data_IF_522345458653
#
_entry.id   IF_522345458653
#
_cell.length_a   1.000
_cell.length_b   1.000
_cell.length_c   1.000
_cell.angle_alpha   90.00
_cell.angle_beta   90.00
_cell.angle_gamma   90.00
#
_symmetry.space_group_name_H-M   'P 1'
#
loop_
_entity.id
_entity.type
_entity.pdbx_description
1 polymer ?
#
# COMPACT_ATOMS: atom_id res chain seq x y z
N UNK A 1 1.40 28.53 9.54
CA UNK A 1 1.58 28.26 8.49
C UNK A 1 0.58 27.43 8.10
N UNK A 2 -0.88 27.90 7.26
CA UNK A 2 -1.81 27.07 7.07
C UNK A 2 -1.70 26.29 5.40
N UNK A 3 -1.85 25.31 5.12
CA UNK A 3 -1.95 24.55 4.23
C UNK A 3 -3.73 25.00 3.50
N UNK A 4 -2.96 25.11 1.96
CA UNK A 4 -4.25 25.42 1.03
C UNK A 4 -4.89 24.55 0.79
N UNK A 5 -6.12 24.33 -0.12
CA UNK A 5 -6.44 22.97 -0.77
C UNK A 5 -5.38 23.16 -1.84
N UNK A 6 -4.94 23.85 -2.57
CA UNK A 6 -3.86 23.56 -3.57
C UNK A 6 -2.71 23.01 -3.36
N UNK A 7 -2.13 23.27 -2.19
CA UNK A 7 -1.08 22.55 -1.51
C UNK A 7 -1.53 21.16 -1.13
N UNK A 8 -3.14 20.91 -0.45
CA UNK A 8 -3.10 19.39 -0.25
C UNK A 8 -3.33 19.03 -1.96
N UNK A 9 -3.49 19.63 -2.42
CA UNK A 9 -4.01 19.06 -4.10
C UNK A 9 -2.64 18.75 -4.88
N UNK A 10 -1.60 19.89 -4.53
CA UNK A 10 -0.64 19.69 -4.98
C UNK A 10 0.59 17.84 -4.51
N UNK A 11 0.41 18.04 -3.63
CA UNK A 11 0.77 16.99 -2.78
C UNK A 11 0.46 14.98 -3.06
N UNK A 12 -1.37 15.32 -3.12
CA UNK A 12 -1.96 14.26 -3.39
C UNK A 12 -1.93 13.64 -4.58
N UNK A 13 -2.01 14.51 -5.33
CA UNK A 13 -2.52 14.02 -6.78
C UNK A 13 -1.61 13.61 -7.31
N UNK A 14 -0.22 13.47 -7.84
CA UNK A 14 1.30 12.79 -8.09
C UNK A 14 0.94 11.13 -7.20
N UNK A 15 0.74 11.10 -5.69
CA UNK A 15 0.78 10.13 -5.35
C UNK A 15 -0.39 9.07 -5.70
N UNK A 16 -1.72 10.05 -6.25
CA UNK A 16 -2.70 9.48 -6.85
C UNK A 16 -2.73 8.67 -8.45
N UNK A 17 -1.63 9.50 -8.98
CA UNK A 17 -1.41 9.03 -10.11
C UNK A 17 -0.52 7.54 -10.23
N UNK A 18 0.52 8.13 -9.33
CA UNK A 18 1.99 6.83 -9.18
C UNK A 18 1.09 5.39 -8.37
N UNK A 19 -0.09 5.54 -7.59
CA UNK A 19 -0.55 4.32 -7.00
C UNK A 19 -1.92 3.99 -8.35
N UNK A 20 -2.44 4.55 -9.02
CA UNK A 20 -2.74 4.53 -10.73
C UNK A 20 -2.46 3.62 -11.53
N UNK A 21 -1.09 3.87 -11.80
CA UNK A 21 0.37 3.39 -12.71
C UNK A 21 0.77 1.77 -11.45
N UNK A 22 0.58 1.87 -10.86
CA UNK A 22 0.91 0.80 -9.99
C UNK A 22 -0.12 -0.13 -10.56
N UNK A 23 -1.39 0.37 -9.95
CA UNK A 23 -2.94 -0.87 -10.45
C UNK A 23 -2.29 -0.79 -11.79
N UNK A 24 -2.45 -0.59 -12.88
CA UNK A 24 -2.33 -0.95 -14.31
C UNK A 24 -0.99 -1.86 -14.65
N UNK A 25 0.04 -1.86 -13.95
CA UNK A 25 0.90 -3.13 -13.95
C UNK A 25 0.13 -4.14 -13.65
N UNK A 26 -0.44 -4.47 -12.55
CA UNK A 26 -0.95 -5.52 -11.32
C UNK A 26 -1.85 -5.72 -12.46
N UNK A 27 -3.06 -5.26 -12.89
CA UNK A 27 -4.14 -5.44 -13.91
C UNK A 27 -3.75 -5.87 -15.18
N UNK A 28 -2.25 -5.54 -16.00
CA UNK A 28 -1.48 -5.63 -17.00
C UNK A 28 -1.01 -7.67 -16.78
N UNK A 29 -0.50 -7.31 -15.59
CA UNK A 29 0.69 -8.59 -15.35
C UNK A 29 -0.42 -9.90 -15.17
N UNK A 30 -1.60 -9.70 -14.84
CA UNK A 30 -2.74 -10.45 -14.72
C UNK A 30 -3.67 -11.16 -16.45
N UNK A 31 -3.58 -9.75 -16.67
CA UNK A 31 -4.26 -10.14 -17.71
C UNK A 31 -3.33 -10.90 -18.92
N UNK A 32 -1.86 -10.82 -18.87
CA UNK A 32 -0.92 -11.50 -19.48
C UNK A 32 -1.11 -12.96 -19.47
N UNK A 33 -0.99 -12.87 -17.74
CA UNK A 33 -0.91 -14.22 -17.41
C UNK A 33 -2.09 -15.59 -17.64
N UNK A 34 -2.78 -14.84 -17.77
CA UNK A 34 -4.31 -15.19 -17.68
C UNK A 34 -4.38 -15.83 -19.09
N UNK A 35 -3.54 -15.07 -20.44
CA UNK A 35 -3.52 -16.03 -21.57
C UNK A 35 -2.30 -16.72 -21.86
N UNK A 36 -1.60 -16.76 -20.45
CA UNK A 36 -0.53 -18.02 -20.86
C UNK A 36 -1.07 -18.90 -20.32
N UNK A 37 -2.11 -19.22 -19.19
CA UNK A 37 -2.88 -20.44 -18.57
C UNK A 37 -3.16 -20.41 -17.13
N UNK A 38 -3.87 -21.24 -16.58
CA UNK A 38 -4.95 -20.88 -15.45
C UNK A 38 -3.14 -21.25 -14.20
N UNK A 39 -2.57 -22.30 -14.27
CA UNK A 39 -1.39 -22.72 -13.67
C UNK A 39 -0.35 -21.87 -13.29
N UNK A 40 -0.29 -20.57 -14.31
CA UNK A 40 0.40 -19.77 -14.63
C UNK A 40 -0.08 -18.42 -13.93
N UNK A 41 -1.29 -17.89 -13.85
CA UNK A 41 -2.20 -17.03 -13.44
C UNK A 41 -2.24 -17.48 -11.41
N UNK A 42 -2.60 -18.52 -11.58
CA UNK A 42 -2.67 -19.43 -10.18
C UNK A 42 -1.57 -19.29 -9.69
N UNK A 43 -0.29 -19.56 -9.93
CA UNK A 43 1.11 -19.43 -9.04
C UNK A 43 1.27 -17.78 -9.20
N UNK A 44 1.27 -17.41 -9.97
CA UNK A 44 1.59 -15.30 -9.83
C UNK A 44 0.78 -15.03 -8.94
N UNK A 45 -0.56 -15.36 -8.60
CA UNK A 45 -1.18 -15.20 -7.74
C UNK A 45 -0.91 -15.42 -6.31
N UNK A 46 -0.09 -16.44 -5.93
CA UNK A 46 0.25 -17.19 -4.61
C UNK A 46 1.10 -16.48 -4.26
N UNK A 47 2.48 -16.29 -5.57
CA UNK A 47 3.80 -15.98 -5.45
C UNK A 47 3.78 -14.47 -5.30
N UNK A 48 2.85 -13.70 -5.92
CA UNK A 48 2.65 -12.27 -5.72
C UNK A 48 1.47 -11.74 -4.46
N UNK A 49 1.33 -12.59 -3.54
CA UNK A 49 0.78 -12.66 -2.39
C UNK A 49 1.41 -12.46 -0.77
N UNK A 50 2.33 -13.75 -1.70
CA UNK A 50 3.53 -14.15 -0.77
C UNK A 50 4.88 -12.90 -0.47
N UNK A 51 5.33 -12.63 -1.64
CA UNK A 51 6.04 -11.00 -2.20
C UNK A 51 5.77 -9.84 -1.03
N UNK A 52 4.44 -9.80 -1.68
CA UNK A 52 3.58 -9.14 -0.90
C UNK A 52 3.54 -8.68 0.73
N UNK A 53 3.31 -9.76 1.37
CA UNK A 53 3.28 -10.33 2.48
C UNK A 53 5.05 -9.75 3.16
N UNK A 54 6.41 -10.20 2.46
CA UNK A 54 7.51 -9.94 2.82
C UNK A 54 8.09 -8.83 2.68
N UNK A 55 7.44 -8.13 1.59
CA UNK A 55 7.51 -5.87 1.29
C UNK A 55 6.51 -5.68 2.26
N UNK A 56 5.76 -5.91 3.11
CA UNK A 56 5.12 -4.62 3.71
C UNK A 56 5.94 -4.28 5.26
N UNK A 57 7.03 -5.02 5.19
CA UNK A 57 8.43 -4.90 6.52
C UNK A 57 8.78 -3.67 5.48
N UNK A 58 9.15 -3.69 4.19
CA UNK A 58 10.27 -2.33 3.89
C UNK A 58 9.30 -1.04 3.73
N UNK A 59 7.47 -1.70 3.42
CA UNK A 59 6.84 -0.41 3.38
C UNK A 59 6.44 -0.05 4.37
N UNK A 60 6.43 -0.35 5.37
CA UNK A 60 6.02 -0.03 6.78
C UNK A 60 7.05 0.80 7.67
N UNK A 61 8.35 -0.06 7.20
CA UNK A 61 9.99 1.21 7.49
C UNK A 61 10.10 1.72 7.20
N UNK A 62 9.84 1.98 5.61
CA UNK A 62 9.85 3.47 4.77
C UNK A 62 8.59 4.61 5.03
N UNK A 63 7.73 4.00 5.82
CA UNK A 63 6.25 4.90 6.34
C UNK A 63 6.72 5.89 7.42
N UNK A 64 7.62 5.01 8.67
CA UNK A 64 7.84 5.54 10.03
C UNK A 64 9.18 6.30 9.21
N UNK A 65 10.19 6.13 9.01
CA UNK A 65 11.32 6.73 7.95
C UNK A 65 10.72 8.08 7.27
N UNK A 66 9.86 8.08 6.42
CA UNK A 66 8.71 9.44 6.01
C UNK A 66 8.06 10.22 6.82
N UNK A 67 7.60 9.85 8.08
CA UNK A 67 7.12 10.81 9.49
C UNK A 67 8.61 11.38 9.54
N UNK A 68 9.17 10.68 10.51
CA UNK A 68 10.78 11.46 10.64
C UNK A 68 11.33 12.53 9.75
N UNK A 69 11.46 11.93 8.19
CA UNK A 69 12.22 12.82 7.33
C UNK A 69 10.74 14.18 6.96
N UNK A 70 9.54 13.61 7.26
CA UNK A 70 8.40 14.75 6.69
C UNK A 70 9.11 15.66 8.18
N UNK A 71 9.21 15.33 9.43
CA UNK A 71 9.52 16.19 10.61
C UNK A 71 10.38 17.51 10.04
N UNK A 72 11.42 16.77 10.19
CA UNK A 72 12.67 17.41 9.85
C UNK A 72 12.79 18.58 8.81
N UNK A 73 12.29 17.96 7.78
CA UNK A 73 12.03 19.45 6.87
C UNK A 73 11.02 20.19 7.37
N UNK A 74 10.38 20.18 7.98
CA UNK A 74 9.45 21.49 8.70
C UNK A 74 9.82 21.93 9.95
N UNK A 75 10.60 21.21 10.65
CA UNK A 75 11.78 21.94 11.61
C UNK A 75 12.45 22.74 10.88
N UNK A 76 12.81 22.16 9.38
CA UNK A 76 13.95 23.59 8.86
C UNK A 76 15.59 22.57 9.26
N UNK A 77 15.67 21.04 9.37
CA UNK A 77 16.46 20.91 9.69
C UNK A 77 16.73 19.73 8.40
N UNK A 78 17.07 20.45 7.37
CA UNK A 78 17.46 19.78 5.76
C UNK A 78 18.35 18.94 5.85
N UNK A 79 19.79 18.90 6.62
CA UNK A 79 20.48 18.42 6.44
C UNK A 79 20.37 16.88 7.59
N UNK A 80 19.01 16.51 8.14
CA UNK A 80 18.94 15.86 8.86
C UNK A 80 18.72 14.79 7.57
N UNK A 81 18.09 15.02 6.71
CA UNK A 81 17.24 14.13 6.06
C UNK A 81 18.01 13.39 5.52
N UNK A 82 19.22 13.67 4.92
CA UNK A 82 19.91 12.68 4.20
C UNK A 82 20.03 11.24 5.38
N UNK A 83 20.85 11.87 5.88
CA UNK A 83 20.90 10.64 7.65
C UNK A 83 20.16 9.87 7.54
N UNK A 84 19.11 10.37 7.45
CA UNK A 84 17.38 9.11 8.05
C UNK A 84 17.30 8.51 6.34
N UNK A 85 17.54 8.93 5.25
CA UNK A 85 17.59 8.23 4.26
C UNK A 85 18.48 7.36 4.07
N UNK A 86 19.87 7.97 3.98
CA UNK A 86 20.63 7.16 3.87
C UNK A 86 20.98 5.45 4.67
N UNK A 87 20.51 5.98 6.39
CA UNK A 87 20.25 5.02 6.47
C UNK A 87 19.39 3.80 6.74
N UNK A 88 18.32 4.31 6.12
CA UNK A 88 16.96 3.51 5.74
C UNK A 88 17.42 2.62 4.77
N UNK A 89 17.86 3.59 3.47
CA UNK A 89 18.38 2.85 2.57
C UNK A 89 19.36 1.68 2.80
N UNK A 90 20.45 1.69 3.46
CA UNK A 90 21.38 1.10 3.85
C UNK A 90 21.16 -0.17 4.75
N UNK A 91 19.82 0.38 5.40
CA UNK A 91 19.26 -1.35 6.66
C UNK A 91 18.27 -1.77 5.74
N UNK A 92 17.63 -1.47 4.89
CA UNK A 92 16.46 -2.15 4.08
C UNK A 92 17.40 -2.95 2.78
N UNK A 93 18.57 -2.60 2.37
CA UNK A 93 19.41 -3.19 1.62
C UNK A 93 19.59 -4.23 2.29
N UNK A 94 20.44 -4.49 3.46
CA UNK A 94 21.08 -5.46 4.79
C UNK A 94 19.64 -6.52 4.84
N UNK A 95 18.86 -5.84 5.52
CA UNK A 95 17.37 -6.72 5.20
C UNK A 95 16.71 -7.09 4.21
N UNK A 96 16.87 -6.97 3.11
CA UNK A 96 16.79 -7.40 1.70
C UNK A 96 17.63 -9.12 1.46
N UNK A 97 18.91 -8.15 1.50
CA UNK A 97 20.24 -9.74 1.32
C UNK A 97 19.63 -11.00 2.32
N UNK A 98 19.08 -10.18 3.82
CA UNK A 98 18.87 -11.50 4.81
C UNK A 98 17.76 -12.01 4.27
N UNK A 99 16.83 -11.82 4.07
CA UNK A 99 15.34 -11.90 3.40
C UNK A 99 15.19 -12.75 2.53
N UNK A 100 16.78 -12.58 1.21
CA UNK A 100 16.49 -13.18 0.37
C UNK A 100 17.06 -14.41 0.22
N UNK A 101 18.05 -14.82 1.14
CA UNK A 101 18.91 -16.08 1.58
C UNK A 101 17.90 -16.70 2.14
N UNK A 102 17.03 -16.31 3.15
CA UNK A 102 15.89 -16.80 4.44
C UNK A 102 14.88 -17.74 3.17
N UNK A 103 14.31 -16.64 2.17
CA UNK A 103 13.31 -17.16 1.53
C UNK A 103 13.48 -17.99 -0.11
N UNK A 104 14.68 -17.61 0.11
CA UNK A 104 15.68 -18.79 -1.13
C UNK A 104 15.15 -20.34 -0.60
N UNK A 105 15.90 -20.32 0.39
CA UNK A 105 16.18 -21.95 1.47
C UNK A 105 14.61 -22.10 2.54
N UNK A 106 13.90 -21.04 2.94
CA UNK A 106 12.60 -21.24 3.30
C UNK A 106 11.22 -21.51 2.29
N UNK A 107 11.13 -20.95 1.55
CA UNK A 107 10.21 -21.01 0.45
C UNK A 107 9.59 -21.89 -0.03
N UNK A 108 10.39 -22.80 -0.49
CA UNK A 108 9.63 -24.66 -0.89
C UNK A 108 9.28 -25.09 0.32
N UNK A 109 9.14 -24.87 1.35
CA UNK A 109 8.89 -25.76 2.48
C UNK A 109 7.13 -24.79 2.41
N UNK A 110 7.30 -22.99 2.95
CA UNK A 110 6.06 -22.50 2.74
C UNK A 110 5.31 -22.63 1.85
N UNK A 111 5.84 -22.50 0.63
CA UNK A 111 5.10 -23.10 -0.93
C UNK A 111 4.11 -23.85 -0.61
N UNK A 112 4.81 -25.05 -0.41
CA UNK A 112 4.19 -26.86 0.03
C UNK A 112 3.01 -26.67 0.69
N UNK A 113 3.11 -25.92 2.36
CA UNK A 113 1.95 -25.72 3.17
C UNK A 113 0.66 -25.07 2.44
N UNK A 114 0.85 -24.37 1.65
CA UNK A 114 -0.41 -23.45 0.97
C UNK A 114 -0.49 -23.86 -0.44
N UNK A 115 0.12 -24.73 -0.96
CA UNK A 115 -0.43 -25.22 -2.33
C UNK A 115 0.03 -26.77 -2.14
N UNK A 116 -1.42 -27.42 -2.12
CA UNK A 116 -1.48 -28.78 -3.00
C UNK A 116 -1.48 -29.17 -4.15
N UNK A 117 -1.71 -28.21 -5.23
CA UNK A 117 -1.40 -28.90 -5.93
C UNK A 117 -0.02 -28.74 -6.79
N UNK A 118 0.77 -29.85 -7.39
CA UNK A 118 2.08 -30.09 -7.81
C UNK A 118 2.61 -29.25 -8.71
N UNK A 119 1.70 -28.65 -9.96
CA UNK A 119 1.67 -27.95 -10.80
C UNK A 119 1.93 -26.45 -10.36
N UNK A 120 1.12 -25.85 -9.51
CA UNK A 120 1.02 -24.79 -8.98
C UNK A 120 2.26 -24.82 -7.84
N UNK A 121 2.64 -25.59 -7.38
CA UNK A 121 3.67 -25.86 -6.50
C UNK A 121 5.06 -25.01 -7.06
N UNK A 122 5.29 -25.98 -8.50
CA UNK A 122 6.02 -25.92 -8.93
C UNK A 122 6.73 -24.57 -9.44
N UNK A 123 5.33 -24.14 -10.17
CA UNK A 123 5.51 -23.08 -10.72
C UNK A 123 5.39 -21.43 -10.13
N UNK A 124 5.01 -21.62 -8.56
CA UNK A 124 4.77 -20.23 -7.89
C UNK A 124 6.36 -20.81 -7.02
N UNK A 125 7.30 -21.79 -7.13
CA UNK A 125 8.34 -21.81 -6.44
C UNK A 125 9.51 -21.25 -7.28
N UNK A 126 9.18 -21.66 -9.23
CA UNK A 126 9.84 -20.95 -9.99
C UNK A 126 9.74 -19.42 -10.24
N UNK A 127 8.38 -18.78 -9.85
CA UNK A 127 8.14 -17.34 -9.94
C UNK A 127 8.79 -16.54 -9.21
N UNK A 128 8.53 -17.41 -7.73
CA UNK A 128 9.46 -16.42 -6.39
C UNK A 128 10.82 -16.68 -6.38
N UNK A 129 11.79 -17.70 -7.11
CA UNK A 129 13.04 -17.61 -7.23
C UNK A 129 13.46 -16.72 -8.17
N UNK A 130 13.01 -15.89 -9.13
CA UNK A 130 13.14 -14.68 -10.06
C UNK A 130 12.80 -13.71 -9.21
N UNK A 131 12.03 -13.53 -8.97
CA UNK A 131 10.68 -12.39 -8.35
C UNK A 131 11.53 -12.07 -7.00
N UNK A 132 12.06 -12.66 -6.19
CA UNK A 132 13.03 -12.42 -4.78
C UNK A 132 14.30 -11.33 -5.17
N UNK A 133 14.63 -11.34 -6.38
CA UNK A 133 15.54 -10.60 -6.77
C UNK A 133 14.99 -8.92 -6.78
N UNK A 134 13.69 -9.02 -6.84
CA UNK A 134 13.40 -7.65 -7.09
C UNK A 134 13.33 -7.18 -5.34
N UNK A 135 13.44 -7.88 -4.12
CA UNK A 135 13.75 -7.27 -3.23
C UNK A 135 14.91 -6.16 -3.02
N UNK A 136 16.57 -6.14 -3.73
CA UNK A 136 17.36 -5.49 -3.62
C UNK A 136 17.16 -4.27 -4.27
N UNK A 137 15.96 -4.01 -5.09
CA UNK A 137 15.76 -3.09 -5.91
C UNK A 137 14.04 -1.92 -4.87
N UNK A 138 13.08 -2.73 -4.63
CA UNK A 138 11.91 -2.34 -3.99
C UNK A 138 12.23 -2.10 -3.27
N UNK A 139 13.10 -2.80 -1.77
CA UNK A 139 13.07 -1.81 -0.37
C UNK A 139 13.62 -0.61 -0.75
N UNK A 140 14.95 -0.67 -1.35
CA UNK A 140 15.33 0.36 -1.68
C UNK A 140 14.77 1.48 -2.61
N UNK A 141 13.91 1.23 -3.13
CA UNK A 141 12.41 2.07 -3.94
C UNK A 141 12.04 2.77 -2.89
N UNK A 142 11.42 1.71 -1.76
CA UNK A 142 10.44 2.62 -0.87
C UNK A 142 10.81 3.65 0.07
N UNK A 143 12.39 3.75 -0.21
CA UNK A 143 12.80 5.03 0.48
C UNK A 143 13.04 6.08 -0.18
N UNK A 144 13.38 6.12 -1.58
CA UNK A 144 12.70 7.48 -2.50
C UNK A 144 11.43 7.75 -2.18
N UNK A 145 10.88 6.83 -2.32
CA UNK A 145 9.13 7.08 -2.10
C UNK A 145 9.13 7.90 -0.66
N UNK A 146 10.05 7.24 0.56
CA UNK A 146 9.58 7.88 1.70
C UNK A 146 10.63 9.33 1.29
N UNK A 147 11.37 9.41 1.10
CA UNK A 147 12.46 11.16 0.77
C UNK A 147 11.02 11.89 -0.02
N UNK A 148 10.80 11.43 -0.94
CA UNK A 148 9.67 12.61 -1.47
C UNK A 148 8.32 12.70 -1.24
N UNK A 149 8.17 12.09 -0.68
CA UNK A 149 6.83 12.16 -0.25
C UNK A 149 7.07 13.23 1.39
N UNK A 150 8.33 12.98 2.25
CA UNK A 150 8.62 13.56 2.90
C UNK A 150 8.69 15.05 2.89
N UNK A 151 9.81 15.72 1.91
CA UNK A 151 10.06 16.65 1.50
C UNK A 151 8.73 17.41 0.41
N UNK A 152 7.59 16.95 0.28
CA UNK A 152 6.71 17.09 -0.40
C UNK A 152 6.67 17.41 -1.84
N UNK A 153 7.72 16.86 -1.93
CA UNK A 153 8.41 16.40 -3.78
C UNK A 153 8.22 15.56 -4.88
N UNK A 154 6.43 15.53 -4.53
CA UNK A 154 5.83 14.40 -4.76
C UNK A 154 5.27 14.21 -6.38
N UNK A 155 5.89 14.79 -7.26
CA UNK A 155 5.63 14.76 -8.87
C UNK A 155 6.44 14.01 -9.27
N UNK A 156 7.85 13.96 -8.78
CA UNK A 156 8.80 12.78 -8.97
C UNK A 156 8.29 11.39 -9.09
N UNK A 157 7.15 11.17 -7.89
CA UNK A 157 6.41 9.59 -7.83
C UNK A 157 6.26 9.14 -8.86
N UNK A 158 5.18 10.28 -9.70
CA UNK A 158 4.15 10.18 -11.20
C UNK A 158 4.98 9.39 -12.13
N UNK A 159 6.34 9.97 -12.41
CA UNK A 159 7.17 10.10 -13.69
C UNK A 159 8.01 8.81 -13.20
N UNK A 160 8.31 8.61 -12.24
CA UNK A 160 8.88 6.96 -11.66
C UNK A 160 7.94 5.73 -11.94
N UNK A 161 6.58 6.20 -11.29
CA UNK A 161 5.79 5.25 -11.34
C UNK A 161 5.33 4.75 -13.04
N UNK A 162 5.30 5.65 -14.15
CA UNK A 162 4.88 5.67 -15.50
C UNK A 162 6.18 4.92 -16.17
N UNK A 163 7.78 5.65 -15.72
CA UNK A 163 8.54 4.73 -16.19
C UNK A 163 8.82 2.99 -15.67
N UNK A 164 8.10 2.85 -14.34
CA UNK A 164 8.36 1.63 -13.93
C UNK A 164 7.33 0.98 -14.79
N UNK A 165 6.39 1.27 -14.43
CA UNK A 165 4.99 0.79 -15.87
C UNK A 165 5.38 0.17 -17.17
N UNK A 166 5.78 1.10 -17.70
CA UNK A 166 6.08 1.25 -19.21
C UNK A 166 7.22 0.23 -19.18
N UNK A 167 8.17 0.03 -18.52
CA UNK A 167 9.60 -0.75 -18.39
C UNK A 167 8.86 -2.29 -18.16
N UNK A 168 7.47 -2.24 -17.03
CA UNK A 168 7.38 -3.68 -16.86
C UNK A 168 6.31 -3.94 -17.86
N UNK A 169 5.27 -3.14 -18.21
CA UNK A 169 4.45 -3.97 -19.78
C UNK A 169 5.27 -4.22 -20.87
N UNK A 170 6.34 -3.34 -21.22
CA UNK A 170 6.90 -3.48 -22.44
C UNK A 170 7.46 -4.98 -22.45
N UNK A 171 8.31 -5.08 -20.90
CA UNK A 171 9.27 -6.84 -21.16
C UNK A 171 8.44 -7.90 -20.68
N UNK A 172 7.03 -7.34 -20.18
CA UNK A 172 5.89 -8.39 -20.01
C UNK A 172 6.02 -8.96 -21.07
N UNK A 173 5.31 -8.19 -21.95
CA UNK A 173 4.82 -8.66 -23.32
C UNK A 173 6.05 -9.14 -23.95
N UNK A 174 7.15 -8.79 -24.45
CA UNK A 174 8.32 -9.09 -25.13
C UNK A 174 8.90 -10.94 -24.54
N UNK A 175 9.43 -10.45 -22.68
CA UNK A 175 9.82 -12.13 -22.27
C UNK A 175 8.46 -12.78 -21.80
N UNK A 176 7.15 -12.78 -21.91
CA UNK A 176 5.96 -13.72 -21.71
C UNK A 176 5.66 -14.70 -22.88
N UNK A 177 6.17 -13.82 -23.83
CA UNK A 177 5.38 -14.41 -25.10
C UNK A 177 6.05 -15.04 -26.07
N UNK A 178 7.59 -13.93 -25.65
CA UNK A 178 8.67 -14.17 -26.90
C UNK A 178 8.68 -13.53 -27.83
N UNK A 179 8.51 -12.21 -27.85
CA UNK A 179 8.47 -11.11 -29.07
C UNK A 179 9.58 -10.36 -28.68
N UNK A 180 9.83 -9.74 -30.50
CA UNK A 180 11.39 -8.93 -29.85
C UNK A 180 12.65 -9.77 -30.58
N UNK A 181 12.14 -10.73 -30.58
CA UNK A 181 14.15 -11.54 -30.79
C UNK A 181 14.12 -12.50 -28.89
N UNK A 182 13.31 -11.86 -28.15
CA UNK A 182 13.51 -12.65 -26.86
C UNK A 182 12.28 -13.92 -26.63
N UNK A 183 13.23 -15.11 -26.13
CA UNK A 183 12.54 -16.30 -25.88
C UNK A 183 11.21 -16.19 -25.14
N UNK A 184 10.58 -17.17 -25.52
CA UNK A 184 9.12 -17.38 -24.55
C UNK A 184 9.66 -17.79 -23.21
N UNK A 185 9.25 -16.98 -22.30
CA UNK A 185 9.61 -17.12 -20.73
C UNK A 185 8.51 -17.85 -20.02
N UNK A 186 7.16 -17.05 -20.52
CA UNK A 186 5.78 -17.18 -19.36
C UNK A 186 5.79 -16.59 -18.44
N UNK A 187 5.46 -17.53 -17.39
CA UNK A 187 5.51 -16.88 -15.85
C UNK A 187 7.22 -16.21 -15.47
N UNK A 188 7.97 -17.45 -15.67
CA UNK A 188 9.37 -16.84 -15.16
C UNK A 188 9.84 -15.13 -16.18
N UNK A 189 9.37 -15.19 -17.21
CA UNK A 189 8.85 -13.58 -17.94
C UNK A 189 8.56 -12.95 -17.37
N UNK A 190 6.86 -13.17 -16.48
CA UNK A 190 6.58 -11.95 -15.71
C UNK A 190 7.59 -11.55 -14.47
N UNK A 191 8.17 -12.39 -13.71
CA UNK A 191 9.03 -12.08 -12.57
C UNK A 191 10.50 -11.55 -13.37
N UNK A 192 10.86 -11.74 -13.82
CA UNK A 192 12.20 -11.05 -14.39
C UNK A 192 11.89 -9.63 -14.40
N UNK A 193 10.87 -9.17 -15.63
CA UNK A 193 10.21 -8.32 -16.03
C UNK A 193 9.67 -7.47 -14.64
N UNK A 194 9.19 -7.60 -13.84
CA UNK A 194 8.90 -6.81 -12.92
C UNK A 194 9.91 -6.62 -11.77
N UNK A 195 11.06 -7.56 -11.52
CA UNK A 195 12.21 -6.79 -11.46
C UNK A 195 13.01 -6.06 -11.85
N UNK A 196 13.50 -6.12 -13.11
CA UNK A 196 13.73 -5.40 -13.65
C UNK A 196 13.34 -3.79 -14.12
N UNK A 197 12.04 -3.59 -13.81
CA UNK A 197 10.56 -2.86 -13.58
C UNK A 197 11.44 -1.91 -12.39
N UNK A 198 11.55 -2.88 -11.25
CA UNK A 198 12.08 -1.75 -10.18
C UNK A 198 13.48 -1.66 -9.78
N UNK A 199 14.39 -2.06 -10.55
CA UNK A 199 15.41 -1.58 -11.14
C UNK A 199 15.69 -0.28 -11.92
N UNK A 200 14.29 -0.46 -12.74
CA UNK A 200 14.91 1.14 -13.39
C UNK A 200 14.26 1.96 -12.73
N UNK A 201 13.06 1.78 -11.86
CA UNK A 201 12.78 2.51 -10.63
C UNK A 201 13.60 3.21 -9.85
N UNK A 202 14.55 1.80 -9.34
CA UNK A 202 15.92 2.38 -8.45
C UNK A 202 16.85 2.98 -9.08
N UNK A 203 17.04 2.96 -10.94
CA UNK A 203 18.19 4.17 -11.11
C UNK A 203 17.33 5.05 -11.62
N UNK A 204 16.06 5.15 -11.88
CA UNK A 204 15.03 6.34 -12.24
C UNK A 204 15.44 7.22 -10.89
N UNK A 205 15.10 6.84 -9.73
CA UNK A 205 14.97 7.20 -8.40
C UNK A 205 16.76 8.08 -7.43
N UNK A 206 17.75 6.98 -8.04
CA UNK A 206 18.88 7.01 -8.04
C UNK A 206 19.25 8.52 -9.17
N UNK A 207 18.95 8.40 -10.10
CA UNK A 207 19.58 9.66 -11.22
C UNK A 207 18.94 10.86 -10.81
N UNK A 208 17.72 10.89 -10.64
CA UNK A 208 16.65 12.11 -10.17
C UNK A 208 17.37 12.64 -9.27
N UNK A 209 17.34 12.43 -8.01
CA UNK A 209 17.75 12.80 -7.15
C UNK A 209 18.89 13.03 -7.09
N UNK A 210 19.94 12.47 -7.89
CA UNK A 210 21.78 12.89 -7.47
C UNK A 210 21.40 14.65 -8.89
N UNK A 211 20.66 14.55 -10.01
CA UNK A 211 20.51 15.33 -10.79
C UNK A 211 19.59 16.95 -10.66
N UNK A 212 18.36 16.48 -9.53
CA UNK A 212 17.39 17.50 -9.40
C UNK A 212 17.09 18.01 -8.02
N UNK A 213 18.31 17.27 -6.55
CA UNK A 213 17.87 17.26 -5.30
C UNK A 213 18.98 18.51 -5.39
N UNK A 214 19.04 19.33 -4.34
CA UNK A 214 20.01 19.61 -3.66
C UNK A 214 20.21 18.74 -2.69
N UNK A 215 21.56 18.15 -2.72
CA UNK A 215 22.32 16.94 -2.09
C UNK A 215 22.99 18.21 -0.35
N UNK A 216 23.40 18.87 -1.03
CA UNK A 216 23.79 19.66 0.54
C UNK A 216 22.88 20.24 0.94
N UNK A 217 22.01 20.31 0.95
CA UNK A 217 21.29 21.01 1.56
C UNK A 217 20.27 20.02 2.52
N UNK A 218 20.32 18.96 2.05
CA UNK A 218 19.53 17.18 2.24
C UNK A 218 20.54 16.56 2.52
N UNK A 219 21.96 17.00 2.98
CA UNK A 219 22.75 15.95 3.78
C UNK A 219 23.38 14.72 2.67
N UNK A 220 22.49 14.74 1.43
CA UNK A 220 22.79 13.74 0.81
C UNK A 220 24.11 13.24 0.04
N UNK A 221 25.16 14.11 0.18
CA UNK A 221 26.25 14.32 -0.23
C UNK A 221 27.27 13.42 0.62
N UNK A 222 26.83 13.19 1.67
CA UNK A 222 27.97 12.40 2.75
C UNK A 222 27.69 10.40 1.87
N UNK A 223 28.83 10.14 2.40
CA UNK A 223 28.83 8.65 1.99
C UNK A 223 28.00 8.12 3.50
N UNK A 224 27.44 6.96 3.22
CA UNK A 224 26.05 6.66 4.14
C UNK A 224 27.31 5.48 5.46
N UNK A 225 27.27 6.54 6.45
CA UNK A 225 27.47 6.18 7.79
C UNK A 225 26.67 5.18 8.68
N UNK A 226 26.85 3.82 8.96
CA UNK A 226 26.00 3.09 9.78
C UNK A 226 26.40 4.10 11.02
N UNK A 227 25.08 4.96 12.12
CA UNK A 227 24.53 4.77 12.87
C UNK A 227 23.58 4.26 13.67
N UNK A 228 23.91 3.59 14.67
CA UNK A 228 23.28 2.39 15.86
C UNK A 228 22.43 3.44 16.17
N UNK A 229 22.15 4.83 16.99
CA UNK A 229 21.40 5.34 17.36
C UNK A 229 20.38 6.23 16.55
N UNK A 230 21.18 6.56 15.37
CA UNK A 230 20.07 7.30 14.49
C UNK A 230 19.38 5.81 14.11
N UNK A 231 19.27 4.85 14.30
CA UNK A 231 18.86 3.76 13.54
C UNK A 231 17.39 3.47 14.49
N UNK A 232 17.87 3.26 15.53
CA UNK A 232 16.75 3.13 16.99
C UNK A 232 15.82 3.95 16.93
N UNK A 233 16.64 5.09 16.85
CA UNK A 233 15.15 6.56 16.78
C UNK A 233 13.94 6.11 15.46
N UNK A 234 14.94 5.79 14.54
CA UNK A 234 13.90 5.29 12.84
C UNK A 234 13.28 3.85 13.27
N UNK A 235 13.69 3.34 13.99
CA UNK A 235 13.00 1.89 14.41
C UNK A 235 12.22 1.96 15.49
N UNK A 236 12.24 2.98 16.20
CA UNK A 236 11.34 3.32 17.35
C UNK A 236 9.73 3.88 16.62
N UNK A 237 9.73 4.27 15.59
CA UNK A 237 8.56 4.78 15.10
C UNK A 237 8.05 3.80 13.73
N UNK A 238 9.03 2.98 13.08
CA UNK A 238 9.04 2.52 11.79
C UNK A 238 8.67 0.89 12.43
N UNK A 239 9.12 0.39 13.33
CA UNK A 239 8.68 -1.00 14.14
C UNK A 239 7.28 -0.96 14.63
N UNK A 240 6.11 -0.15 14.41
CA UNK A 240 4.93 0.12 15.09
C UNK A 240 4.02 0.09 13.64
N UNK A 241 4.64 0.67 13.21
CA UNK A 241 4.23 0.69 11.46
C UNK A 241 4.14 -0.78 10.18
N UNK A 242 5.24 -1.21 10.82
CA UNK A 242 5.65 -2.48 10.19
C UNK A 242 4.87 -3.64 10.63
N UNK A 243 4.89 -3.61 11.85
CA UNK A 243 3.25 -4.38 12.76
C UNK A 243 2.08 -4.43 12.13
N UNK A 244 1.76 -2.99 12.06
CA UNK A 244 0.32 -2.45 11.47
C UNK A 244 -0.06 -3.06 10.34
N UNK A 245 0.90 -2.83 9.47
CA UNK A 245 0.76 -3.36 7.93
C UNK A 245 0.61 -4.33 8.11
N UNK A 246 1.02 -5.43 8.47
CA UNK A 246 1.58 -7.02 8.86
C UNK A 246 -0.20 -7.80 9.30
N UNK A 247 -0.25 -6.98 10.34
CA UNK A 247 -1.75 -7.44 10.81
C UNK A 247 -3.23 -7.13 10.61
N UNK A 248 -2.59 -5.80 9.94
CA UNK A 248 -3.77 -5.34 8.37
C UNK A 248 -3.87 -6.26 7.29
N UNK A 249 -2.95 -6.65 6.90
CA UNK A 249 -2.67 -7.63 6.03
C UNK A 249 -3.21 -9.14 6.15
N UNK A 250 -3.26 -9.54 7.31
CA UNK A 250 -3.36 -10.88 7.79
C UNK A 250 -5.04 -10.75 7.99
N UNK A 251 -5.71 -9.65 8.05
CA UNK A 251 -7.02 -9.68 8.85
C UNK A 251 -8.03 -9.75 8.23
N UNK A 252 -7.45 -9.44 6.20
CA UNK A 252 -7.86 -9.29 4.86
C UNK A 252 -7.97 -10.83 4.14
N UNK A 253 -7.01 -11.94 4.76
CA UNK A 253 -7.23 -13.36 4.73
C UNK A 253 -8.04 -13.73 5.74
N UNK A 254 -8.58 -13.08 6.47
CA UNK A 254 -9.79 -14.20 7.70
C UNK A 254 -10.90 -13.93 7.46
N UNK A 255 -10.82 -12.34 6.65
CA UNK A 255 -12.42 -12.28 5.80
C UNK A 255 -12.40 -13.47 4.64
N UNK A 256 -11.70 -13.47 3.94
CA UNK A 256 -11.74 -14.54 2.59
C UNK A 256 -11.75 -15.91 3.16
N UNK A 257 -11.22 -16.15 3.78
CA UNK A 257 -11.21 -17.26 4.54
C UNK A 257 -13.03 -18.21 5.53
N UNK A 258 -13.04 -16.87 6.02
CA UNK A 258 -14.87 -16.48 5.94
C UNK A 258 -16.00 -16.48 4.91
N UNK A 259 -15.45 -15.68 4.25
CA UNK A 259 -16.26 -15.98 2.72
C UNK A 259 -16.46 -17.17 1.86
N UNK A 260 -15.54 -17.81 1.55
CA UNK A 260 -14.99 -18.84 0.76
C UNK A 260 -16.19 -20.03 1.81
N UNK A 261 -16.38 -20.36 2.89
CA UNK A 261 -17.49 -20.71 3.61
C UNK A 261 -18.40 -20.96 3.21
N UNK A 262 -19.01 -19.96 2.45
CA UNK A 262 -20.40 -19.92 1.80
C UNK A 262 -20.81 -20.10 1.07
N UNK A 263 -19.09 -20.69 -0.08
CA UNK A 263 -19.61 -21.71 -1.21
C UNK A 263 -18.92 -20.62 -2.57
N UNK A 264 -18.63 -20.80 -3.55
CA UNK A 264 -18.03 -20.53 -4.42
C UNK A 264 -18.75 -19.45 -5.48
N UNK A 265 -19.59 -19.07 -5.01
CA UNK A 265 -20.46 -18.22 -5.71
C UNK A 265 -20.37 -16.85 -4.89
N UNK A 266 -20.75 -17.15 -3.67
CA UNK A 266 -20.49 -15.57 -2.70
C UNK A 266 -18.99 -15.63 -3.06
N UNK A 267 -17.58 -16.18 -2.77
CA UNK A 267 -16.51 -15.79 -2.67
C UNK A 267 -16.39 -15.11 -4.40
N UNK A 268 -17.05 -15.51 -5.53
CA UNK A 268 -16.96 -14.67 -6.80
C UNK A 268 -17.15 -13.81 -6.27
N UNK A 269 -19.19 -13.51 -6.30
CA UNK A 269 -18.85 -11.99 -5.42
C UNK A 269 -18.45 -11.17 -4.84
N UNK A 270 -17.58 -11.61 -3.98
CA UNK A 270 -16.42 -11.07 -3.06
C UNK A 270 -15.14 -10.54 -4.09
N UNK A 271 -14.92 -11.67 -4.77
CA UNK A 271 -13.86 -11.13 -5.70
C UNK A 271 -13.85 -9.75 -6.72
N UNK A 272 -15.21 -9.69 -6.77
CA UNK A 272 -15.28 -8.77 -8.34
C UNK A 272 -15.55 -7.19 -7.13
N UNK A 273 -16.25 -7.63 -6.41
CA UNK A 273 -16.36 -6.57 -5.15
C UNK A 273 -15.31 -5.69 -4.42
N UNK A 274 -14.22 -6.74 -4.27
CA UNK A 274 -12.86 -6.10 -3.51
C UNK A 274 -12.10 -6.15 -5.05
N UNK A 275 -12.02 -6.00 -6.22
CA UNK A 275 -11.38 -5.33 -7.05
C UNK A 275 -12.37 -3.71 -7.44
N UNK A 276 -13.30 -3.81 -6.93
CA UNK A 276 -13.73 -2.23 -7.15
C UNK A 276 -13.94 -1.20 -5.82
N UNK A 277 -13.43 -2.42 -4.61
CA UNK A 277 -12.69 -1.55 -4.09
C UNK A 277 -11.69 -1.05 -3.59
N UNK A 278 -10.50 -2.09 -3.96
CA UNK A 278 -9.29 -1.59 -4.12
C UNK A 278 -9.37 -0.42 -5.02
N UNK A 279 -9.40 -0.42 -6.13
CA UNK A 279 -10.12 0.85 -6.97
C UNK A 279 -10.11 2.22 -6.06
N UNK A 280 -11.44 2.06 -6.07
CA UNK A 280 -11.73 3.54 -4.93
C UNK A 280 -11.15 3.39 -3.56
N UNK A 281 -10.73 2.97 -3.00
CA UNK A 281 -9.30 3.18 -1.94
C UNK A 281 -7.76 3.88 -2.78
N UNK A 282 -8.13 4.03 -3.74
CA UNK A 282 -6.61 4.85 -4.49
C UNK A 282 -6.71 6.15 -3.93
N UNK A 283 -7.65 6.49 -4.09
CA UNK A 283 -7.74 7.87 -3.56
C UNK A 283 -7.63 8.71 -2.19
N UNK A 284 -8.38 7.45 -1.54
CA UNK A 284 -8.70 7.74 -0.08
C UNK A 284 -6.86 7.57 0.07
N UNK A 285 -6.38 6.37 -0.05
CA UNK A 285 -4.61 6.44 0.28
C UNK A 285 -3.68 7.60 -0.30
N UNK A 286 -3.97 7.74 -1.06
CA UNK A 286 -2.77 9.39 -2.02
C UNK A 286 -3.24 10.45 -0.57
N UNK A 287 -4.49 10.88 -0.40
CA UNK A 287 -4.97 11.48 0.50
C UNK A 287 -4.53 11.47 2.17
N UNK A 288 -4.28 9.74 2.37
CA UNK A 288 -4.11 9.80 3.86
C UNK A 288 -2.23 9.62 4.06
N UNK A 289 -1.71 9.20 2.76
CA UNK A 289 -0.28 9.30 2.68
C UNK A 289 0.36 11.25 2.99
N UNK A 290 -0.53 11.88 2.17
CA UNK A 290 -0.74 13.20 1.95
C UNK A 290 -0.94 13.57 3.66
N UNK A 291 -1.80 13.10 4.34
CA UNK A 291 -2.64 13.54 5.31
C UNK A 291 -1.31 13.15 6.02
N UNK A 292 -0.84 12.21 6.20
CA UNK A 292 0.48 11.76 7.26
C UNK A 292 1.70 12.93 7.39
N UNK A 293 2.08 12.74 6.45
CA UNK A 293 3.51 13.50 5.68
C UNK A 293 2.96 15.08 6.39
N UNK A 294 1.82 16.06 5.88
CA UNK A 294 1.84 17.05 5.98
C UNK A 294 1.23 17.56 7.05
N UNK A 295 1.19 16.59 8.13
CA UNK A 295 0.84 16.61 9.46
C UNK A 295 2.71 16.74 10.19
N UNK A 296 3.13 15.79 9.83
CA UNK A 296 4.32 15.86 10.56
C UNK A 296 5.26 16.83 10.24
N UNK A 297 5.06 17.70 8.60
CA UNK A 297 5.92 18.56 8.37
C UNK A 297 5.47 20.03 9.14
N UNK A 298 4.23 20.12 9.15
CA UNK A 298 3.30 20.80 10.15
C UNK A 298 3.66 21.59 11.67
N UNK A 299 3.90 20.05 12.09
CA UNK A 299 4.32 19.67 13.49
C UNK A 299 5.64 20.08 13.97
N UNK A 300 6.67 19.80 12.81
CA UNK A 300 8.00 20.43 12.66
C UNK A 300 8.08 21.76 12.35
N UNK A 301 7.37 22.19 11.98
CA UNK A 301 7.04 23.97 11.53
C UNK A 301 6.72 24.82 12.92
N UNK A 302 6.41 24.18 13.70
CA UNK A 302 5.24 24.68 14.97
C UNK A 302 4.20 24.88 14.84
N UNK A 303 3.50 24.24 13.88
CA UNK A 303 2.31 24.83 13.79
C UNK A 303 1.44 24.02 14.18
N UNK A 304 1.38 23.35 15.35
CA UNK A 304 0.34 22.34 16.41
C UNK A 304 -0.83 22.61 15.85
N UNK A 305 -1.31 23.72 16.62
CA UNK A 305 -2.56 24.06 16.12
C UNK A 305 -3.19 23.70 15.67
N UNK A 306 -2.83 23.72 14.27
CA UNK A 306 -3.86 23.99 12.71
C UNK A 306 -3.83 22.75 12.50
N UNK A 307 -3.22 21.48 12.90
CA UNK A 307 -3.16 19.94 12.73
C UNK A 307 -4.89 19.94 12.30
N UNK A 308 -5.81 19.81 13.68
CA UNK A 308 -7.06 19.68 13.55
C UNK A 308 -7.33 20.22 12.10
N UNK A 309 -7.33 21.40 12.00
CA UNK A 309 -7.98 22.08 10.79
C UNK A 309 -7.27 21.47 9.15
N UNK A 310 -6.55 21.31 9.57
CA UNK A 310 -5.70 20.49 8.31
C UNK A 310 -6.18 18.86 7.82
N UNK A 311 -6.41 18.04 8.90
CA UNK A 311 -6.72 16.99 8.53
C UNK A 311 -8.47 17.11 8.32
N UNK A 312 -9.13 18.04 8.64
CA UNK A 312 -10.33 18.62 8.52
C UNK A 312 -10.88 18.74 6.84
N UNK A 313 -9.67 19.81 6.55
CA UNK A 313 -9.83 20.07 5.30
C UNK A 313 -9.45 18.96 4.17
N UNK A 314 -8.27 18.24 5.01
CA UNK A 314 -8.18 16.94 3.68
C UNK A 314 -9.02 15.73 3.66
N UNK A 315 -10.04 15.54 4.94
CA UNK A 315 -10.86 14.93 5.07
C UNK A 315 -12.06 15.58 4.29
N UNK A 316 -12.38 16.45 4.32
CA UNK A 316 -13.57 17.14 3.13
C UNK A 316 -13.17 16.67 1.84
N UNK A 317 -11.75 16.68 1.44
CA UNK A 317 -11.42 16.66 0.04
C UNK A 317 -11.78 15.31 -0.03
N UNK A 318 -10.86 14.64 0.58
CA UNK A 318 -11.20 12.69 0.46
C UNK A 318 -12.69 12.54 0.01
N UNK A 319 -14.04 13.14 1.11
CA UNK A 319 -15.00 12.59 1.42
C UNK A 319 -15.50 12.95 -0.18
N UNK A 320 -15.05 14.13 -0.85
CA UNK A 320 -16.08 14.69 -1.71
C UNK A 320 -16.07 14.12 -2.87
N UNK A 321 -14.51 13.54 -3.06
CA UNK A 321 -13.62 12.61 -4.39
C UNK A 321 -14.66 11.42 -4.18
N UNK A 322 -14.65 10.64 -3.04
CA UNK A 322 -15.11 9.07 -3.04
C UNK A 322 -16.87 9.15 -2.96
N UNK A 323 -17.46 10.36 -2.95
CA UNK A 323 -19.01 10.52 -2.75
C UNK A 323 -19.39 10.79 -4.61
N UNK A 324 -18.17 11.55 -5.34
CA UNK A 324 -18.09 11.63 -6.96
C UNK A 324 -17.94 10.06 -6.96
N UNK A 325 -17.53 9.59 -6.80
CA UNK A 325 -16.72 7.61 -7.50
C UNK A 325 -17.73 7.01 -7.03
N UNK A 326 -18.67 6.95 -5.68
CA UNK A 326 -19.69 6.30 -5.28
C UNK A 326 -21.16 6.64 -6.25
N UNK A 327 -20.97 7.98 -6.47
CA UNK A 327 -22.22 8.46 -6.86
C UNK A 327 -22.45 7.58 -8.26
N UNK A 328 -21.41 7.77 -8.77
CA UNK A 328 -21.01 7.06 -10.39
C UNK A 328 -21.52 5.87 -10.46
N UNK A 329 -20.62 5.10 -9.38
CA UNK A 329 -20.93 3.30 -9.17
C UNK A 329 -22.16 3.02 -8.90
N UNK A 330 -22.95 4.11 -8.15
CA UNK A 330 -24.76 3.68 -7.60
C UNK A 330 -25.53 3.76 -8.76
N UNK A 331 -24.79 5.40 -9.55
CA UNK A 331 -26.09 5.01 -11.02
C UNK A 331 -25.81 4.44 -12.10
N UNK A 332 -24.89 3.77 -12.00
CA UNK A 332 -24.57 2.66 -13.28
C UNK A 332 -24.08 1.47 -12.32
N UNK A 333 -24.97 0.59 -11.31
CA UNK A 333 -24.18 -0.33 -10.93
C UNK A 333 -23.49 -1.54 -12.18
N UNK A 334 -24.69 -1.89 -12.92
CA UNK A 334 -24.40 -3.26 -13.91
C UNK A 334 -23.12 -2.02 -14.73
N UNK A 335 -23.12 -1.51 -15.17
CA UNK A 335 -22.17 -1.10 -15.98
C UNK A 335 -21.12 -1.33 -14.96
N UNK A 336 -20.72 -0.63 -14.37
CA UNK A 336 -19.26 -0.69 -13.53
C UNK A 336 -18.73 -2.64 -13.07
N UNK A 337 -20.59 -3.27 -12.50
CA UNK A 337 -19.85 -4.35 -12.60
C UNK A 337 -19.50 -5.41 -13.46
N UNK A 338 -20.05 -4.92 -14.83
CA UNK A 338 -19.73 -5.83 -16.43
C UNK A 338 -18.31 -5.50 -16.70
N UNK A 339 -17.09 -5.03 -16.01
CA UNK A 339 -16.01 -4.56 -16.24
C UNK A 339 -15.49 -5.72 -15.96
N UNK A 340 -15.96 -6.45 -15.04
CA UNK A 340 -14.95 -8.19 -13.96
C UNK A 340 -16.16 -9.13 -14.36
N UNK A 341 -17.33 -9.34 -14.61
CA UNK A 341 -17.92 -10.13 -15.46
C UNK A 341 -19.24 -10.27 -16.73
N UNK A 342 -19.32 -10.55 -17.36
CA UNK A 342 -20.44 -11.03 -18.38
C UNK A 342 -21.87 -12.00 -17.47
N UNK A 343 -21.82 -12.43 -16.70
CA UNK A 343 -23.15 -12.94 -15.90
C UNK A 343 -23.89 -11.99 -15.61
N UNK A 344 -25.00 -11.77 -15.93
CA UNK A 344 -25.89 -11.50 -15.68
C UNK A 344 -26.34 -11.36 -13.92
N UNK A 345 -26.69 -12.68 -14.11
CA UNK A 345 -27.00 -13.39 -12.83
C UNK A 345 -26.29 -12.72 -11.53
N UNK A 346 -24.82 -12.90 -12.00
CA UNK A 346 -23.70 -12.62 -10.70
C UNK A 346 -23.66 -11.39 -10.61
N UNK A 347 -23.67 -10.52 -11.49
CA UNK A 347 -24.01 -9.16 -11.53
C UNK A 347 -25.32 -8.42 -11.02
N UNK A 348 -25.96 -9.24 -10.98
CA UNK A 348 -27.31 -8.90 -10.34
C UNK A 348 -27.10 -9.18 -8.20
N UNK A 349 -26.72 -9.90 -8.28
CA UNK A 349 -26.26 -11.07 -6.62
C UNK A 349 -25.01 -9.79 -5.93
N UNK A 350 -24.39 -9.59 -7.04
CA UNK A 350 -23.25 -8.23 -6.73
C UNK A 350 -23.98 -6.90 -6.29
N UNK A 351 -24.99 -6.24 -6.63
CA UNK A 351 -25.11 -5.61 -5.96
C UNK A 351 -25.71 -4.99 -4.89
N UNK A 352 -26.36 -5.60 -4.02
CA UNK A 352 -26.12 -5.47 -2.29
C UNK A 352 -24.76 -5.24 -2.19
N UNK A 353 -23.77 -5.81 -2.32
CA UNK A 353 -22.23 -5.87 -2.07
C UNK A 353 -22.24 -4.74 -2.01
N UNK A 354 -22.44 -4.06 -3.33
CA UNK A 354 -21.41 -2.92 -3.88
C UNK A 354 -22.08 -1.85 -3.00
N UNK A 355 -23.51 -1.39 -3.01
CA UNK A 355 -23.71 -0.67 -2.27
C UNK A 355 -23.33 -0.46 -0.63
N UNK A 356 -23.13 -1.64 0.03
CA UNK A 356 -22.41 -1.69 1.32
C UNK A 356 -21.18 -1.27 1.10
N UNK A 357 -20.33 -1.62 0.43
CA UNK A 357 -18.97 -1.16 0.14
C UNK A 357 -18.91 0.69 -0.13
N UNK A 358 -19.76 1.14 -1.31
CA UNK A 358 -20.40 2.24 -1.19
C UNK A 358 -19.98 3.03 -0.04
N UNK A 359 -20.88 2.80 0.92
CA UNK A 359 -21.49 3.15 2.37
C UNK A 359 -19.99 3.21 3.52
N UNK A 360 -19.41 2.02 3.37
CA UNK A 360 -17.81 1.76 4.25
C UNK A 360 -17.04 2.72 3.38
N UNK A 361 -17.22 2.82 2.31
CA UNK A 361 -15.97 3.86 1.97
C UNK A 361 -16.28 5.53 2.01
N UNK A 362 -17.64 5.66 2.02
CA UNK A 362 -17.72 6.68 2.80
C UNK A 362 -17.31 7.08 4.13
N UNK A 363 -17.55 6.63 4.61
CA UNK A 363 -16.61 6.71 6.19
C UNK A 363 -15.09 6.07 6.18
N UNK A 364 -14.74 5.38 5.25
CA UNK A 364 -13.18 5.49 4.88
C UNK A 364 -12.45 6.74 4.95
N UNK A 365 -13.34 7.20 3.62
CA UNK A 365 -12.33 8.71 3.54
C UNK A 365 -12.72 9.75 4.39
N UNK A 366 -12.99 9.80 5.06
CA UNK A 366 -12.53 10.31 6.49
C UNK A 366 -11.63 9.68 7.32
N UNK A 367 -11.98 8.32 8.24
CA UNK A 367 -11.53 7.55 9.02
C UNK A 367 -10.00 7.23 8.72
N UNK A 368 -9.74 7.13 7.06
CA UNK A 368 -8.35 6.91 6.67
C UNK A 368 -7.12 8.13 6.92
N UNK A 369 -7.44 9.68 6.78
CA UNK A 369 -7.63 10.61 6.97
C UNK A 369 -6.91 10.99 8.57
N UNK A 370 -7.88 11.33 9.28
CA UNK A 370 -7.73 10.94 10.56
C UNK A 370 -6.16 9.95 11.56
N UNK A 371 -6.26 8.60 10.66
CA UNK A 371 -6.35 7.91 11.69
C UNK A 371 -4.50 7.93 11.44
N UNK A 372 -4.05 8.57 9.70
CA UNK A 372 -2.96 8.74 9.10
C UNK A 372 -2.67 9.77 9.59
N UNK A 373 -3.08 11.17 9.86
CA UNK A 373 -2.87 12.14 11.00
C UNK A 373 -2.21 11.49 12.08
N UNK A 374 -2.62 10.80 13.02
CA UNK A 374 -2.39 10.39 14.09
C UNK A 374 -0.75 9.67 13.71
N UNK A 375 -0.35 8.94 12.81
CA UNK A 375 0.54 8.39 12.46
C UNK A 375 1.63 9.60 12.23
N UNK A 376 1.16 10.38 11.99
CA UNK A 376 2.19 11.73 11.36
C UNK A 376 2.36 12.62 12.57
N UNK A 377 1.50 12.73 13.33
CA UNK A 377 2.23 13.35 15.41
C UNK A 377 3.37 12.48 15.26
N UNK A 378 3.95 11.12 14.41
CA UNK A 378 5.07 10.57 15.32
C UNK A 378 4.47 9.39 16.49
N UNK A 379 3.23 9.47 16.65
CA UNK A 379 2.60 8.30 17.61
C UNK A 379 2.17 7.52 16.74
N UNK A 380 3.21 6.68 16.01
CA UNK A 380 2.75 5.23 15.50
C UNK A 380 2.18 4.43 16.19
N UNK A 381 2.97 4.13 17.53
CA UNK A 381 2.65 3.59 18.28
C UNK A 381 1.23 3.24 18.80
N UNK A 382 0.21 4.59 19.21
CA UNK A 382 -1.29 4.63 19.51
C UNK A 382 -1.41 3.85 18.28
N UNK A 383 -1.52 4.46 16.75
CA UNK A 383 -2.19 4.60 15.88
C UNK A 383 -2.03 2.90 15.50
N UNK A 384 -1.20 1.89 16.09
CA UNK A 384 -1.26 0.39 16.40
C UNK A 384 -2.15 0.10 17.04
N UNK A 385 -2.23 0.79 18.28
CA UNK A 385 -2.80 0.11 19.09
C UNK A 385 -4.80 0.10 18.89
N UNK A 386 -5.03 1.49 18.29
CA UNK A 386 -6.14 1.53 17.78
C UNK A 386 -6.49 1.12 16.68
N UNK A 387 -5.64 0.82 15.62
CA UNK A 387 -6.27 -0.45 14.71
C UNK A 387 -5.99 -1.76 15.21
N UNK A 388 -4.99 -2.44 15.75
CA UNK A 388 -5.52 -3.81 16.58
C UNK A 388 -6.05 -3.84 16.82
N UNK A 389 -7.10 -2.77 18.17
CA UNK A 389 -8.51 -3.06 18.95
C UNK A 389 -9.39 -2.93 17.82
N UNK A 390 -9.59 -2.30 16.95
CA UNK A 390 -10.59 -2.40 16.01
C UNK A 390 -10.07 -3.43 14.92
N UNK A 391 -8.99 -4.13 14.77
CA UNK A 391 -9.19 -5.06 14.13
C UNK A 391 -9.61 -6.37 14.60
N UNK A 392 -9.30 -6.58 15.90
CA UNK A 392 -10.13 -7.51 16.91
C UNK A 392 -11.82 -7.42 16.72
N UNK A 393 -12.32 -6.61 17.09
CA UNK A 393 -13.50 -6.33 16.81
C UNK A 393 -13.87 -7.16 14.96
N UNK A 394 -13.58 -6.10 14.04
CA UNK A 394 -13.58 -6.99 12.68
C UNK A 394 -13.09 -8.22 12.89
N UNK A 395 -11.72 -8.94 12.97
CA UNK A 395 -12.24 -10.22 13.14
C UNK A 395 -12.90 -11.28 14.40
N UNK A 396 -13.74 -10.17 15.09
CA UNK A 396 -14.89 -11.18 16.34
C UNK A 396 -16.05 -11.59 15.60
N UNK A 397 -16.06 -10.04 14.14
CA UNK A 397 -17.65 -9.90 13.88
C UNK A 397 -18.10 -10.70 12.34
N UNK A 398 -16.36 -11.11 11.93
CA UNK A 398 -16.38 -11.51 10.83
C UNK A 398 -16.60 -12.97 11.04
N UNK A 399 -16.59 -13.59 11.72
CA UNK A 399 -16.14 -14.51 12.63
C UNK A 399 -17.82 -15.14 12.78
N UNK A 400 -18.72 -13.94 13.52
CA UNK A 400 -20.13 -14.45 14.04
C UNK A 400 -21.17 -14.20 12.71
N UNK A 401 -20.75 -13.67 12.02
CA UNK A 401 -21.62 -13.31 10.41
C UNK A 401 -21.75 -14.16 9.81
N UNK A 402 -19.71 -14.60 9.13
CA UNK A 402 -20.06 -15.20 8.11
C UNK A 402 -19.15 -16.74 8.41
N UNK A 403 -18.78 -17.31 9.63
CA UNK A 403 -18.44 -18.42 9.68
C UNK A 403 -19.78 -19.34 10.89
N UNK A 404 -20.04 -18.42 11.88
CA UNK A 404 -21.49 -19.01 12.41
C UNK A 404 -22.35 -18.78 11.98
N UNK A 405 -22.98 -17.55 11.87
CA UNK A 405 -24.51 -17.35 11.66
C UNK A 405 -24.46 -18.00 9.89
N UNK A 406 -23.47 -17.68 8.97
CA UNK A 406 -23.49 -17.76 7.43
C UNK A 406 -24.16 -16.86 6.62
N UNK A 407 -24.25 -15.48 6.77
CA UNK A 407 -24.89 -14.84 6.49
C UNK A 407 -24.22 -14.12 5.07
N UNK A 408 -24.37 -13.92 3.96
CA UNK A 408 -25.00 -13.20 2.62
C UNK A 408 -23.74 -12.40 2.41
N UNK A 409 -22.61 -12.36 1.40
CA UNK A 409 -21.45 -12.07 1.31
C UNK A 409 -21.49 -10.44 1.63
N UNK A 410 -22.95 -9.94 1.28
CA UNK A 410 -23.41 -8.52 1.53
C UNK A 410 -23.71 -7.80 2.59
N UNK A 411 -23.75 -9.08 3.57
CA UNK A 411 -23.81 -8.78 5.24
C UNK A 411 -22.65 -8.91 5.60
N UNK A 412 -21.36 -9.88 5.47
CA UNK A 412 -20.18 -9.70 5.65
C UNK A 412 -19.51 -8.78 5.34
N UNK A 413 -19.41 -8.12 4.10
CA UNK A 413 -18.99 -6.38 3.79
C UNK A 413 -19.19 -5.33 5.08
N UNK A 414 -20.90 -5.19 5.74
CA UNK A 414 -20.35 -4.31 6.57
C UNK A 414 -19.72 -4.32 7.70
N UNK A 415 -18.48 -5.41 7.92
CA UNK A 415 -17.85 -5.79 8.72
C UNK A 415 -16.90 -4.43 7.84
N UNK A 416 -16.87 -4.16 6.63
CA UNK A 416 -15.73 -2.60 6.35
C UNK A 416 -16.63 -1.71 7.06
N UNK A 417 -17.72 -1.53 7.10
CA UNK A 417 -18.49 -0.11 8.10
C UNK A 417 -18.15 -0.39 9.34
N UNK A 418 -18.18 -1.48 10.02
CA UNK A 418 -17.84 -1.25 11.38
C UNK A 418 -16.35 -1.00 11.75
N UNK A 419 -15.23 -1.69 10.70
CA UNK A 419 -13.97 -1.06 10.92
C UNK A 419 -13.96 0.15 10.68
N UNK A 420 -14.42 0.33 9.65
CA UNK A 420 -13.72 2.12 9.71
C UNK A 420 -14.94 2.89 9.88
N UNK A 421 -15.72 2.71 10.91
CA UNK A 421 -16.36 3.36 12.18
C UNK A 421 -15.64 3.42 13.19
N UNK A 422 -15.62 2.17 14.00
CA UNK A 422 -14.42 2.11 15.13
C UNK A 422 -13.14 3.14 14.52
N UNK A 423 -12.50 3.05 13.58
CA UNK A 423 -11.15 3.69 13.31
C UNK A 423 -11.83 4.63 13.25
N UNK A 424 -12.89 5.62 12.65
CA UNK A 424 -12.87 7.24 12.65
C UNK A 424 -13.44 7.16 13.95
N UNK A 425 -14.08 6.48 15.43
CA UNK A 425 -14.35 6.82 16.71
C UNK A 425 -13.57 6.95 16.99
N UNK A 426 -12.31 6.20 17.49
CA UNK A 426 -11.55 5.84 18.20
C UNK A 426 -9.95 7.18 18.34
N UNK A 427 -10.25 7.23 16.78
CA UNK A 427 -8.81 7.96 15.90
C UNK A 427 -9.44 9.85 16.71
N UNK A 428 -10.57 9.59 16.34
CA UNK A 428 -11.34 11.35 17.16
C UNK A 428 -11.63 11.31 18.51
N UNK A 429 -11.10 10.27 19.06
CA UNK A 429 -11.22 10.25 21.17
C UNK A 429 -9.70 10.27 21.40
N UNK A 430 -8.74 9.75 20.52
CA UNK A 430 -7.50 9.90 20.56
C UNK A 430 -7.07 11.42 20.49
N UNK A 431 -7.30 11.96 19.38
CA UNK A 431 -6.64 13.08 18.90
C UNK A 431 -7.64 14.49 20.48
N UNK A 432 -8.73 14.04 20.58
CA UNK A 432 -9.11 15.02 21.57
C UNK A 432 -9.07 14.38 22.80
N UNK A 433 -8.62 13.50 23.67
CA UNK A 433 -7.57 13.57 24.69
C UNK A 433 -6.53 13.36 24.88
N UNK A 434 -5.95 12.87 23.92
CA UNK A 434 -4.24 12.62 24.20
C UNK A 434 -3.46 13.29 23.81
N UNK A 435 -1.98 13.31 24.78
CA UNK A 435 -1.19 14.42 24.63
C UNK A 435 -0.57 14.09 23.64
N UNK A 436 -0.57 13.90 21.91
CA UNK A 436 -0.21 13.99 20.97
C UNK A 436 0.86 15.05 20.29
N UNK A 437 0.70 16.65 21.44
CA UNK A 437 1.44 17.50 20.84
C UNK A 437 2.25 17.32 21.14
N UNK A 438 2.92 17.02 22.23
CA UNK A 438 4.28 16.99 23.35
C UNK A 438 5.36 15.74 22.44
N UNK A 439 4.88 15.44 21.49
CA UNK A 439 5.55 14.17 21.02
C UNK A 439 6.51 14.56 20.08
N UNK A 440 8.03 14.40 20.96
CA UNK A 440 8.92 14.69 19.93
C UNK A 440 9.85 12.76 19.34
N UNK A 441 10.01 13.00 18.15
CA UNK A 441 10.69 12.12 17.82
C UNK A 441 12.38 12.36 16.74
#
# INVERSE_FOLDING_TARGET
>A
MSYSNKDIWNVSYPILLALLAQNVINVTDTAFLGHVGEIELGASAMGGLLYICIFTIAFGFSTGSQIMIARRNGEGQYREVGPVMMQGCLFLFLTAVVLFGLCQWAMPTAVRMLISSDNIYDATCEFLHWRMFGFFFSFVNVMFRALYVGITRTKVLTINAIIMAMVNVFLDYALIFGHFGFPEMGLKGAAIASVIAEAASFLFGTIYTWLYVDLKKYGLNRWPQWDSALLGRILSISCFTMVQYFISMATWFVFFMAVERLGERQLAIANIIRSIYIVLLIPVQALSTAANTMVSNLIGAGGIAHVMQLMKKIAKVSFVIVIICIGFISIFPQLSLSVYTNDTALIGESIPSLYVIGVAMLVAAVANIYFNGISGTGNTQAALWLETSTLIVYAIYIFVIGWWAKAPVAICFTTEILYYGLLLVTSLIYLKKANWQNKKI
#
